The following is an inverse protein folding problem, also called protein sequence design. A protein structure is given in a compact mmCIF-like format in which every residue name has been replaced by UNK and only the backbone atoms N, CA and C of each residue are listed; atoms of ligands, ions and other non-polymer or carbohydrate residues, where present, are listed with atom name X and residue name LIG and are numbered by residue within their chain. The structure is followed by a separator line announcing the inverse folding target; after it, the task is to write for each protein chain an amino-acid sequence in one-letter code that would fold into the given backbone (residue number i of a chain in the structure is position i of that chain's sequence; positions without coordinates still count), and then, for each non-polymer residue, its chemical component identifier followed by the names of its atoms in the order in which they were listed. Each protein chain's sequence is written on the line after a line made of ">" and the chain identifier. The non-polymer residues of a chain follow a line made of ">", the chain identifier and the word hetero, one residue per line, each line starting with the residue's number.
data_IF_220077854587
#
_entry.id   IF_220077854587
#
_cell.length_a   1.000
_cell.length_b   1.000
_cell.length_c   1.000
_cell.angle_alpha   90.00
_cell.angle_beta   90.00
_cell.angle_gamma   90.00
#
_symmetry.space_group_name_H-M   'P 1'
#
loop_
_entity.id
_entity.type
_entity.pdbx_description
1 polymer ?
#
# COMPACT_ATOMS: atom_id res chain seq x y z
N UNK A 1 43.02 -9.22 50.58
CA UNK A 1 42.38 -7.77 49.75
C UNK A 1 41.34 -7.79 50.20
N UNK A 2 40.98 -6.61 51.07
CA UNK A 2 40.04 -6.03 51.25
C UNK A 2 38.74 -5.39 49.73
N UNK A 3 37.50 -5.97 49.70
CA UNK A 3 36.60 -5.83 48.78
C UNK A 3 36.47 -4.52 48.85
N UNK A 4 36.75 -3.95 47.81
CA UNK A 4 36.19 -2.13 47.93
C UNK A 4 34.96 -2.41 48.01
N UNK A 5 34.33 -0.89 48.62
CA UNK A 5 33.21 -0.41 49.41
C UNK A 5 32.11 -0.91 48.25
N UNK A 6 30.97 -1.55 48.90
CA UNK A 6 29.75 -1.62 47.44
C UNK A 6 29.18 -0.22 47.27
N UNK A 7 28.88 -0.54 46.00
CA UNK A 7 28.06 0.56 45.29
C UNK A 7 27.08 1.25 46.14
N UNK A 8 26.90 2.74 46.64
CA UNK A 8 25.74 2.80 46.69
C UNK A 8 24.17 3.04 46.04
N UNK A 9 23.66 2.89 46.91
CA UNK A 9 22.02 2.31 46.42
C UNK A 9 21.44 3.73 45.32
N UNK A 10 20.52 3.42 44.62
CA UNK A 10 20.04 4.75 44.61
C UNK A 10 19.54 5.87 44.68
N UNK A 11 18.87 5.92 45.79
CA UNK A 11 18.22 6.97 46.81
C UNK A 11 19.71 7.51 47.66
N UNK A 12 20.77 7.03 47.82
CA UNK A 12 21.93 7.59 48.03
C UNK A 12 22.54 8.49 47.16
N UNK A 13 22.46 7.81 45.86
CA UNK A 13 23.09 8.67 44.57
C UNK A 13 22.16 9.86 44.80
N UNK A 14 21.17 9.75 44.55
CA UNK A 14 19.96 11.01 44.62
C UNK A 14 20.02 11.93 45.41
N UNK A 15 20.15 11.50 46.99
CA UNK A 15 20.39 12.57 47.80
C UNK A 15 21.67 13.43 47.57
N UNK A 16 22.95 12.52 47.68
CA UNK A 16 24.27 12.71 47.39
C UNK A 16 24.72 14.35 46.52
N UNK A 17 23.54 14.41 45.59
CA UNK A 17 23.24 15.17 44.21
C UNK A 17 24.40 14.77 43.48
N UNK A 18 24.80 14.81 41.97
CA UNK A 18 25.52 14.63 41.05
C UNK A 18 27.26 15.50 41.16
N UNK A 19 28.19 15.31 42.14
CA UNK A 19 29.07 16.03 42.52
C UNK A 19 30.04 16.69 41.41
N UNK A 20 30.38 15.70 40.50
CA UNK A 20 31.42 15.68 39.07
C UNK A 20 30.42 16.02 37.19
N UNK A 21 29.44 16.31 37.76
CA UNK A 21 28.23 16.80 36.18
C UNK A 21 28.92 15.66 35.14
N UNK A 22 28.86 14.53 35.72
CA UNK A 22 28.45 13.48 34.73
C UNK A 22 27.30 12.85 35.46
N UNK A 23 26.70 12.80 34.36
CA UNK A 23 24.92 12.49 33.98
C UNK A 23 25.07 11.17 35.17
N UNK A 24 23.92 11.25 35.60
CA UNK A 24 23.62 10.25 36.71
C UNK A 24 22.95 8.71 36.43
N UNK A 25 23.52 7.85 37.15
CA UNK A 25 23.23 6.55 36.04
C UNK A 25 21.75 6.45 35.93
N UNK A 26 20.53 7.16 36.62
CA UNK A 26 19.41 7.05 35.93
C UNK A 26 18.94 7.83 34.53
N UNK A 27 19.73 8.91 34.40
CA UNK A 27 19.70 9.79 33.59
C UNK A 27 20.11 9.23 32.33
N UNK A 28 21.45 8.15 32.72
CA UNK A 28 21.70 7.65 31.14
C UNK A 28 20.89 6.57 30.53
N UNK A 29 20.35 5.86 31.82
CA UNK A 29 19.23 4.63 31.50
C UNK A 29 17.85 5.04 30.97
N UNK A 30 17.39 6.74 30.83
CA UNK A 30 16.38 6.94 30.30
C UNK A 30 16.84 7.97 29.01
N UNK A 31 18.17 8.38 29.08
CA UNK A 31 18.72 8.36 27.38
C UNK A 31 18.95 6.83 26.29
N UNK A 32 19.08 6.37 27.34
CA UNK A 32 19.21 4.60 26.93
C UNK A 32 17.67 4.06 25.96
N UNK A 33 16.58 4.63 26.73
CA UNK A 33 15.50 3.86 26.58
C UNK A 33 15.33 4.21 25.09
N UNK A 34 14.86 3.65 23.82
CA UNK A 34 14.28 3.60 22.92
C UNK A 34 13.02 4.16 22.95
N UNK A 35 13.37 5.56 22.02
CA UNK A 35 12.25 6.75 21.94
C UNK A 35 11.04 5.36 21.22
N UNK A 36 9.54 5.34 21.81
CA UNK A 36 8.84 4.41 21.72
C UNK A 36 8.66 4.80 20.11
N UNK A 37 8.23 3.68 19.27
CA UNK A 37 7.96 3.98 17.91
C UNK A 37 6.69 4.84 18.10
N UNK A 38 6.52 5.87 17.31
CA UNK A 38 4.91 6.71 17.15
C UNK A 38 4.40 5.63 16.70
N UNK A 39 3.02 5.58 17.03
CA UNK A 39 2.57 4.71 16.28
C UNK A 39 1.59 5.60 14.86
N UNK A 40 1.94 5.13 13.43
CA UNK A 40 1.82 5.14 12.46
C UNK A 40 0.23 6.06 12.13
N UNK A 41 0.11 7.12 12.14
CA UNK A 41 -1.70 7.53 12.35
C UNK A 41 -1.74 7.64 11.16
N UNK A 42 -3.09 6.80 10.90
CA UNK A 42 -4.31 6.88 9.87
C UNK A 42 -4.55 8.43 9.73
N UNK A 43 -4.63 8.82 8.31
CA UNK A 43 -5.18 9.74 7.91
C UNK A 43 -4.78 11.24 9.06
N UNK A 44 -4.94 12.58 8.40
CA UNK A 44 -4.76 14.07 8.78
C UNK A 44 -3.12 14.08 8.30
N UNK A 45 -2.68 14.19 7.07
CA UNK A 45 -1.60 14.18 6.42
C UNK A 45 -1.11 15.23 5.99
N UNK A 46 -0.45 16.31 6.73
CA UNK A 46 -0.37 17.82 6.16
C UNK A 46 1.07 17.77 5.11
N UNK A 47 0.48 18.37 3.94
CA UNK A 47 1.66 18.73 3.15
C UNK A 47 2.84 19.03 3.33
N UNK A 48 4.28 18.82 3.00
CA UNK A 48 5.87 19.16 3.36
C UNK A 48 5.57 20.67 2.79
N UNK A 49 6.95 20.71 3.52
CA UNK A 49 6.96 22.58 3.30
C UNK A 49 7.50 22.95 1.99
N UNK A 50 8.32 21.89 1.61
CA UNK A 50 8.85 22.33 -0.04
C UNK A 50 7.41 22.21 -1.20
N UNK A 51 6.60 21.72 -0.94
CA UNK A 51 5.58 21.68 -1.86
C UNK A 51 4.32 22.77 -1.85
N UNK A 52 4.86 23.64 -0.67
CA UNK A 52 4.03 24.90 -0.72
C UNK A 52 4.45 25.86 -1.69
N UNK A 53 5.73 25.89 -1.86
CA UNK A 53 6.35 26.52 -2.78
C UNK A 53 5.99 26.63 -4.16
N UNK A 54 5.08 25.50 -4.47
CA UNK A 54 4.35 25.65 -5.95
C UNK A 54 2.99 25.12 -5.57
N UNK A 55 2.10 26.24 -6.03
CA UNK A 55 0.77 26.68 -6.03
C UNK A 55 0.22 25.58 -6.67
N UNK A 56 0.31 25.11 -7.83
CA UNK A 56 -0.82 24.22 -8.47
C UNK A 56 -0.22 22.80 -7.71
N UNK A 57 0.73 22.41 -7.43
CA UNK A 57 1.07 21.04 -6.49
C UNK A 57 0.27 21.30 -5.16
N UNK A 58 0.19 22.61 -5.01
CA UNK A 58 -0.38 22.72 -3.69
C UNK A 58 -1.95 22.17 -3.76
N UNK A 59 -2.62 22.65 -4.58
CA UNK A 59 -4.13 22.50 -5.11
C UNK A 59 -4.09 21.37 -5.20
N UNK A 60 -3.77 20.37 -6.29
CA UNK A 60 -3.51 19.25 -6.64
C UNK A 60 -3.63 18.57 -5.04
N UNK A 61 -2.64 18.76 -4.25
CA UNK A 61 -2.73 17.56 -2.52
C UNK A 61 -3.72 18.33 -1.93
N UNK A 62 -4.29 19.50 -1.98
CA UNK A 62 -5.63 20.08 -1.68
C UNK A 62 -7.13 19.38 -1.26
N UNK A 63 -7.04 18.72 -3.26
CA UNK A 63 -7.80 18.35 -3.46
C UNK A 63 -7.85 16.71 -3.46
N UNK A 64 -6.89 16.01 -3.35
CA UNK A 64 -6.89 14.83 -3.74
C UNK A 64 -6.70 13.68 -1.82
N UNK A 65 -5.53 14.96 -1.51
CA UNK A 65 -5.54 14.32 0.20
C UNK A 65 -6.51 13.94 1.52
N UNK A 66 -7.87 14.83 0.89
CA UNK A 66 -9.01 14.36 1.41
C UNK A 66 -9.62 13.42 1.35
N UNK A 67 -9.84 13.07 -0.38
CA UNK A 67 -10.49 12.06 -0.97
C UNK A 67 -9.87 10.95 -0.49
N UNK A 68 -8.21 10.72 -0.53
CA UNK A 68 -7.53 9.75 -0.21
C UNK A 68 -7.55 9.24 1.64
N UNK A 69 -7.37 9.91 2.43
CA UNK A 69 -8.20 10.07 3.44
C UNK A 69 -9.71 9.57 4.44
N UNK A 70 -10.37 10.03 3.24
CA UNK A 70 -11.68 9.27 3.87
C UNK A 70 -12.17 8.22 3.60
N UNK A 71 -11.30 7.38 2.21
CA UNK A 71 -11.08 6.02 2.18
C UNK A 71 -9.85 5.28 2.88
N UNK A 72 -9.32 6.13 4.19
CA UNK A 72 -8.22 4.95 4.67
C UNK A 72 -7.10 4.76 3.97
N UNK A 73 -6.57 5.49 2.52
CA UNK A 73 -5.83 5.35 1.92
C UNK A 73 -4.37 5.76 2.23
N UNK A 74 -4.71 6.71 3.27
CA UNK A 74 -3.20 8.23 3.50
C UNK A 74 -2.60 7.96 4.58
N UNK A 75 -1.63 7.75 5.24
CA UNK A 75 -0.94 7.94 6.74
C UNK A 75 0.05 8.56 6.48
N UNK A 76 0.74 9.28 7.60
CA UNK A 76 1.67 10.19 7.83
C UNK A 76 2.88 9.72 7.15
N UNK A 77 3.21 8.36 6.65
CA UNK A 77 4.54 7.71 6.00
C UNK A 77 4.38 8.48 4.07
N UNK A 78 3.29 8.71 4.00
CA UNK A 78 2.77 9.18 2.49
C UNK A 78 2.90 10.51 2.10
N UNK A 79 3.61 11.29 3.25
CA UNK A 79 3.39 12.99 2.75
C UNK A 79 4.12 13.13 1.69
N UNK A 80 5.49 12.75 2.07
CA UNK A 80 6.32 12.48 0.97
C UNK A 80 6.33 12.33 -0.93
N UNK A 81 6.06 10.76 -0.67
CA UNK A 81 5.17 10.49 -2.15
C UNK A 81 4.08 10.52 -2.19
N UNK A 82 3.10 11.13 -2.08
CA UNK A 82 1.83 12.03 -2.71
C UNK A 82 2.48 13.15 -2.74
N UNK A 83 3.37 14.24 -2.60
CA UNK A 83 3.93 15.18 -2.83
C UNK A 83 4.31 15.35 -3.96
N UNK A 84 5.50 14.41 -4.29
CA UNK A 84 6.05 13.79 -5.56
C UNK A 84 4.94 13.61 -6.73
N UNK A 85 4.06 12.74 -6.69
CA UNK A 85 3.21 12.93 -7.18
C UNK A 85 2.16 14.18 -7.96
N UNK A 86 1.79 15.18 -6.79
CA UNK A 86 1.45 16.45 -7.17
C UNK A 86 2.24 17.42 -8.01
N UNK A 87 3.44 17.10 -7.96
CA UNK A 87 4.54 17.84 -8.47
C UNK A 87 4.69 17.35 -10.06
N UNK A 88 4.62 15.59 -10.41
CA UNK A 88 4.64 15.05 -11.63
C UNK A 88 3.40 15.74 -12.29
N UNK A 89 2.41 15.69 -11.88
CA UNK A 89 1.03 16.11 -12.32
C UNK A 89 1.28 17.26 -12.99
N UNK A 90 1.93 18.26 -12.39
CA UNK A 90 2.22 19.70 -12.80
C UNK A 90 3.42 19.63 -13.79
N UNK A 91 3.94 19.15 -13.81
CA UNK A 91 5.44 18.87 -15.00
C UNK A 91 5.09 18.04 -15.92
N UNK A 92 3.77 17.21 -15.92
CA UNK A 92 3.61 16.41 -16.85
C UNK A 92 2.47 17.07 -17.95
N UNK A 93 1.42 17.99 -16.93
CA UNK A 93 0.43 19.17 -17.64
C UNK A 93 1.68 20.24 -18.65
N UNK A 94 2.34 20.48 -17.72
CA UNK A 94 3.71 21.63 -18.53
C UNK A 94 4.04 21.16 -19.58
N UNK A 95 4.42 19.93 -19.72
CA UNK A 95 5.39 19.00 -20.50
C UNK A 95 4.30 18.81 -21.81
N UNK A 96 2.86 18.75 -21.57
CA UNK A 96 1.56 17.68 -22.50
C UNK A 96 1.40 19.07 -23.31
N UNK A 97 1.64 20.37 -22.43
CA UNK A 97 1.22 21.81 -23.09
C UNK A 97 1.91 22.20 -23.94
N UNK A 98 3.26 21.76 -23.48
CA UNK A 98 4.54 22.12 -25.10
C UNK A 98 4.35 21.03 -25.95
N UNK A 99 3.97 20.19 -25.64
CA UNK A 99 3.76 19.05 -26.75
C UNK A 99 2.49 19.17 -27.78
N UNK A 100 1.83 20.02 -27.17
CA UNK A 100 0.40 20.38 -27.62
C UNK A 100 0.34 21.37 -28.88
N UNK A 101 1.67 22.41 -28.78
CA UNK A 101 2.16 23.37 -29.25
C UNK A 101 3.20 22.65 -30.31
N UNK A 102 3.64 22.20 -30.13
CA UNK A 102 5.14 22.19 -30.73
C UNK A 102 5.25 20.63 -31.45
N UNK A 103 3.89 20.18 -31.11
CA UNK A 103 4.19 18.22 -31.71
C UNK A 103 4.85 17.03 -31.17
N UNK A 104 5.20 16.02 -31.54
CA UNK A 104 5.50 15.01 -31.06
C UNK A 104 7.14 14.57 -31.37
N UNK A 105 7.28 15.60 -32.67
CA UNK A 105 8.45 15.04 -33.75
C UNK A 105 8.73 17.12 -33.99
N UNK A 106 10.57 16.72 -34.38
CA UNK A 106 10.58 17.68 -34.37
C UNK A 106 11.86 17.55 -35.98
N UNK A 107 12.14 18.65 -36.51
CA UNK A 107 13.23 17.98 -37.75
C UNK A 107 14.28 18.55 -37.26
N UNK A 108 15.66 18.27 -37.23
CA UNK A 108 16.45 18.15 -36.95
C UNK A 108 18.00 18.43 -37.95
N UNK A 109 19.00 19.13 -37.79
CA UNK A 109 19.80 19.21 -39.50
C UNK A 109 21.06 18.07 -38.04
N UNK A 110 21.11 17.21 -38.85
CA UNK A 110 22.56 16.19 -38.38
C UNK A 110 23.62 16.84 -39.06
N UNK A 111 24.94 15.93 -38.33
CA UNK A 111 26.65 16.58 -38.29
C UNK A 111 26.21 16.34 -40.20
N UNK A 112 25.89 15.57 -40.94
CA UNK A 112 26.51 15.47 -42.41
C UNK A 112 25.35 16.42 -43.13
N UNK A 113 24.46 17.68 -42.68
CA UNK A 113 23.34 18.07 -43.54
C UNK A 113 22.24 17.49 -43.79
N UNK A 114 22.08 16.28 -43.25
CA UNK A 114 20.82 16.09 -43.61
C UNK A 114 19.62 16.46 -42.32
N UNK A 115 18.07 16.29 -42.89
CA UNK A 115 17.23 16.47 -42.26
C UNK A 115 16.51 15.12 -41.48
N UNK A 116 16.55 14.97 -40.01
CA UNK A 116 16.35 14.06 -39.38
C UNK A 116 15.61 14.37 -38.75
N UNK A 117 14.24 13.26 -38.73
CA UNK A 117 13.40 13.41 -38.10
C UNK A 117 13.78 12.44 -36.28
N UNK A 118 13.71 13.75 -35.34
CA UNK A 118 14.13 13.41 -33.85
C UNK A 118 12.38 13.34 -33.00
N UNK A 119 12.35 12.73 -31.96
CA UNK A 119 11.06 12.91 -31.01
C UNK A 119 11.42 14.13 -30.31
N UNK A 120 10.38 14.50 -30.30
CA UNK A 120 10.87 15.65 -29.18
C UNK A 120 10.90 15.70 -27.60
N UNK A 121 11.88 16.30 -26.87
CA UNK A 121 12.51 15.74 -25.71
C UNK A 121 10.98 16.09 -24.59
N UNK A 122 10.28 17.59 -24.86
CA UNK A 122 9.08 17.41 -24.28
C UNK A 122 7.66 16.20 -24.37
N UNK A 123 7.88 15.36 -25.36
CA UNK A 123 6.88 13.83 -25.40
C UNK A 123 7.60 13.37 -25.03
N UNK A 124 8.87 13.02 -24.98
CA UNK A 124 9.84 11.97 -23.75
C UNK A 124 9.74 12.34 -22.56
N UNK A 125 9.77 13.71 -21.95
CA UNK A 125 9.20 13.63 -20.63
C UNK A 125 7.97 13.50 -19.97
N UNK A 126 6.41 14.07 -20.89
CA UNK A 126 5.93 13.41 -20.81
C UNK A 126 5.68 11.89 -20.46
N UNK A 127 6.17 10.75 -21.66
CA UNK A 127 6.07 9.23 -21.33
C UNK A 127 6.61 9.13 -20.15
N UNK A 128 7.70 9.29 -19.78
CA UNK A 128 8.73 9.29 -18.86
C UNK A 128 7.93 9.34 -17.75
N UNK A 129 7.37 10.50 -17.38
CA UNK A 129 6.58 11.17 -15.62
C UNK A 129 5.57 9.83 -16.01
N UNK A 130 4.44 9.85 -16.98
CA UNK A 130 3.26 8.93 -16.76
C UNK A 130 3.40 7.71 -16.49
N UNK A 131 4.78 7.04 -16.82
CA UNK A 131 5.09 5.46 -15.97
C UNK A 131 5.18 6.02 -14.74
N UNK A 132 5.93 6.59 -14.27
CA UNK A 132 5.92 7.38 -12.60
C UNK A 132 4.92 7.79 -11.83
N UNK A 133 3.78 8.26 -12.61
CA UNK A 133 2.15 8.41 -12.27
C UNK A 133 1.62 7.41 -11.80
N UNK A 134 2.15 6.48 -13.24
CA UNK A 134 1.25 5.14 -13.14
C UNK A 134 1.30 4.30 -11.75
N UNK A 135 2.84 4.16 -11.63
CA UNK A 135 3.21 3.51 -10.34
C UNK A 135 2.85 4.04 -8.88
N UNK A 136 2.95 5.24 -8.85
CA UNK A 136 2.63 5.84 -7.48
C UNK A 136 0.88 6.27 -7.53
N UNK A 137 0.31 5.85 -8.81
CA UNK A 137 -1.41 5.59 -8.56
C UNK A 137 -1.79 4.61 -8.05
N UNK A 138 -0.93 3.26 -8.62
CA UNK A 138 -1.27 2.25 -7.74
C UNK A 138 -0.73 2.00 -6.58
N UNK A 139 -0.13 2.57 -5.92
CA UNK A 139 0.67 2.38 -4.75
C UNK A 139 -0.56 3.40 -3.88
N UNK A 140 -1.60 4.11 -3.97
CA UNK A 140 -2.22 4.96 -3.47
C UNK A 140 -3.63 4.02 -3.63
N UNK A 141 -3.82 3.07 -4.19
CA UNK A 141 -5.11 2.29 -4.82
C UNK A 141 -5.85 3.57 -5.54
N UNK A 142 -5.54 4.67 -5.59
CA UNK A 142 -5.91 5.67 -6.65
C UNK A 142 -6.98 4.57 -8.36
N UNK A 143 -5.97 3.64 -8.55
CA UNK A 143 -6.26 2.89 -9.69
C UNK A 143 -7.38 1.80 -9.36
N UNK A 144 -8.44 1.25 -9.85
CA UNK A 144 -9.48 0.46 -10.00
C UNK A 144 -8.95 -0.74 -10.02
N UNK A 145 -8.17 -1.21 -10.91
CA UNK A 145 -7.63 -2.89 -10.90
C UNK A 145 -6.20 -2.92 -10.02
N UNK A 146 -5.24 -1.82 -9.05
CA UNK A 146 -4.72 -1.83 -8.09
C UNK A 146 -5.47 -2.29 -6.92
N UNK A 147 -6.91 -1.78 -6.48
CA UNK A 147 -7.39 -1.37 -5.45
C UNK A 147 -8.38 -3.51 -5.37
N UNK A 148 -8.69 -3.69 -6.55
CA UNK A 148 -8.99 -5.20 -6.61
C UNK A 148 -8.17 -6.06 -6.08
N UNK A 149 -7.01 -5.86 -6.75
CA UNK A 149 -5.56 -6.61 -6.56
C UNK A 149 -4.97 -6.62 -5.05
N UNK A 150 -4.89 -5.56 -4.40
CA UNK A 150 -4.55 -5.21 -3.23
C UNK A 150 -5.79 -6.34 -2.04
N UNK A 151 -7.41 -5.77 -2.70
CA UNK A 151 -8.77 -6.63 -2.13
C UNK A 151 -8.12 -8.39 -2.43
N UNK A 152 -7.37 -8.34 -3.49
CA UNK A 152 -7.92 -10.18 -3.97
C UNK A 152 -6.56 -10.90 -3.05
N UNK A 153 -5.58 -9.73 -3.00
CA UNK A 153 -4.06 -10.42 -2.24
C UNK A 153 -4.54 -10.44 -1.00
N UNK A 154 -5.31 -10.09 -0.19
CA UNK A 154 -5.71 -9.31 1.36
C UNK A 154 -6.67 -10.70 1.27
N UNK A 155 -7.59 -10.92 0.40
CA UNK A 155 -8.49 -11.70 0.66
C UNK A 155 -7.87 -13.42 0.67
N UNK A 156 -6.95 -13.57 -0.12
CA UNK A 156 -5.94 -15.01 0.27
C UNK A 156 -4.92 -14.78 1.16
N UNK A 157 -4.60 -13.99 1.92
CA UNK A 157 -3.44 -13.64 2.82
C UNK A 157 -4.74 -14.04 3.90
N UNK A 158 -5.80 -13.43 4.35
CA UNK A 158 -6.46 -13.37 5.58
C UNK A 158 -7.69 -14.69 5.33
N UNK A 159 -7.19 -15.99 4.09
CA UNK A 159 -8.54 -17.02 3.91
C UNK A 159 -7.87 -18.26 3.81
N UNK A 160 -6.64 -18.39 3.48
CA UNK A 160 -6.10 -19.49 2.74
C UNK A 160 -4.50 -19.54 3.45
N UNK A 161 -4.58 -19.57 4.88
CA UNK A 161 -3.32 -19.71 5.78
C UNK A 161 -3.83 -21.12 6.24
N UNK A 162 -5.06 -21.49 6.53
CA UNK A 162 -5.51 -23.10 7.01
C UNK A 162 -6.37 -23.80 6.82
N UNK A 163 -7.16 -23.26 5.79
CA UNK A 163 -8.71 -24.27 5.70
C UNK A 163 -8.19 -24.94 4.56
N UNK A 164 -9.37 -26.24 4.32
CA UNK A 164 -8.90 -27.05 3.17
C UNK A 164 -10.38 -26.32 2.25
N UNK A 165 -10.16 -25.32 1.07
CA UNK A 165 -11.23 -24.81 0.17
C UNK A 165 -11.48 -26.11 -0.62
N UNK A 166 -10.44 -26.92 -0.66
CA UNK A 166 -10.84 -28.31 -1.21
C UNK A 166 -10.45 -29.25 -0.68
N UNK A 167 -11.54 -30.30 -0.23
CA UNK A 167 -11.22 -30.91 0.55
C UNK A 167 -10.05 -32.23 0.61
N UNK A 168 -9.06 -31.74 1.35
CA UNK A 168 -8.01 -32.84 1.81
C UNK A 168 -8.84 -33.84 2.71
N UNK A 169 -9.08 -34.77 2.38
CA UNK A 169 -9.60 -36.37 2.85
C UNK A 169 -8.10 -36.47 3.04
N UNK A 170 -8.03 -36.13 4.36
CA UNK A 170 -7.13 -36.82 5.63
C UNK A 170 -7.83 -38.32 5.88
N UNK A 171 -6.78 -39.22 5.01
CA UNK A 171 -7.57 -40.76 6.06
C UNK A 171 -7.79 -41.21 7.21
N UNK A 172 -8.91 -41.09 8.08
CA UNK A 172 -8.98 -41.29 9.29
C UNK A 172 -9.09 -42.86 9.41
N UNK A 173 -8.59 -43.20 9.62
CA UNK A 173 -7.86 -45.06 10.37
C UNK A 173 -8.60 -45.21 11.20
N UNK A 174 -9.86 -45.62 11.30
CA UNK A 174 -10.71 -46.67 12.00
C UNK A 174 -12.14 -46.27 12.75
N UNK A 175 -12.88 -46.46 11.98
CA UNK A 175 -14.31 -46.74 13.10
C UNK A 175 -15.26 -47.58 11.64
N UNK A 176 -15.68 -49.29 12.19
CA UNK A 176 -16.53 -49.90 11.21
C UNK A 176 -17.90 -49.58 11.40
N UNK A 177 -18.85 -49.62 11.11
CA UNK A 177 -20.28 -49.06 11.07
C UNK A 177 -21.41 -49.84 11.72
N UNK A 178 -22.34 -49.56 12.43
CA UNK A 178 -23.72 -49.82 12.61
C UNK A 178 -24.45 -48.91 12.16
N UNK A 179 -25.88 -49.62 12.08
CA UNK A 179 -26.92 -49.21 11.38
C UNK A 179 -27.93 -49.08 12.51
N UNK A 180 -29.47 -48.68 11.77
CA UNK A 180 -29.95 -47.42 11.54
C UNK A 180 -30.92 -47.08 12.36
N UNK A 181 -31.62 -45.88 12.11
CA UNK A 181 -33.06 -45.39 12.12
C UNK A 181 -33.71 -44.22 13.34
N UNK A 182 -34.73 -43.68 13.32
CA UNK A 182 -35.21 -42.95 11.93
C UNK A 182 -35.10 -41.28 11.53
N UNK A 183 -35.62 -40.94 10.64
CA UNK A 183 -36.18 -39.78 9.73
C UNK A 183 -36.11 -38.32 10.77
N UNK A 184 -35.73 -37.39 10.25
CA UNK A 184 -36.47 -36.35 9.88
C UNK A 184 -35.79 -34.93 8.78
N UNK A 185 -36.49 -35.73 7.37
CA UNK A 185 -36.50 -34.35 6.34
C UNK A 185 -35.40 -33.62 5.82
N UNK A 186 -34.56 -34.01 5.47
CA UNK A 186 -33.79 -33.34 4.31
C UNK A 186 -34.19 -33.03 3.10
N UNK A 187 -34.97 -31.92 2.46
CA UNK A 187 -35.43 -32.11 1.14
C UNK A 187 -34.19 -32.05 0.33
N UNK A 188 -34.07 -33.17 -0.68
CA UNK A 188 -32.69 -33.19 -1.53
C UNK A 188 -32.59 -32.44 -2.33
N UNK A 189 -31.30 -31.16 -2.46
CA UNK A 189 -30.80 -30.23 -3.21
C UNK A 189 -31.17 -30.84 -4.60
N UNK A 190 -30.62 -32.11 -4.54
CA UNK A 190 -30.49 -32.98 -6.28
C UNK A 190 -32.07 -32.91 -6.89
N UNK A 191 -32.94 -33.29 -6.25
CA UNK A 191 -34.73 -33.34 -6.64
C UNK A 191 -34.90 -31.92 -7.37
N UNK A 192 -33.89 -30.86 -6.68
CA UNK A 192 -34.69 -29.41 -7.02
C UNK A 192 -33.75 -29.15 -8.64
N UNK A 193 -32.69 -29.81 -9.19
CA UNK A 193 -31.76 -29.22 -9.77
C UNK A 193 -32.39 -29.87 -11.19
N UNK A 194 -33.21 -31.38 -11.35
CA UNK A 194 -34.09 -32.08 -12.02
C UNK A 194 -35.05 -31.61 -13.11
N UNK A 195 -35.82 -31.17 -11.66
CA UNK A 195 -37.28 -29.65 -12.09
C UNK A 195 -36.92 -28.80 -13.19
N UNK A 196 -35.54 -28.92 -13.16
CA UNK A 196 -34.97 -27.55 -14.37
C UNK A 196 -34.72 -28.03 -15.68
N UNK A 197 -34.73 -29.36 -16.35
CA UNK A 197 -34.29 -30.05 -17.00
C UNK A 197 -35.50 -29.98 -18.06
N UNK A 198 -35.75 -29.25 -19.03
CA UNK A 198 -36.59 -29.60 -20.36
C UNK A 198 -36.19 -30.38 -20.86
N UNK A 199 -36.86 -31.60 -21.52
CA UNK A 199 -36.45 -32.71 -22.44
C UNK A 199 -36.55 -31.62 -23.97
N UNK A 200 -35.41 -32.17 -24.48
CA UNK A 200 -34.59 -31.65 -26.38
C UNK A 200 -35.95 -31.85 -27.13
N UNK A 201 -36.36 -30.67 -27.75
CA UNK A 201 -37.72 -30.74 -28.76
C UNK A 201 -37.05 -31.90 -29.95
N UNK A 202 -37.86 -32.68 -29.96
CA UNK A 202 -37.77 -33.81 -31.00
C UNK A 202 -37.51 -33.27 -33.07
N UNK A 203 -36.44 -34.26 -33.77
CA UNK A 203 -36.93 -33.94 -34.88
C UNK A 203 -37.80 -34.33 -35.50
N UNK A 204 -38.55 -33.48 -36.64
CA UNK A 204 -39.76 -33.99 -37.43
C UNK A 204 -38.77 -34.90 -38.72
N UNK A 205 -39.02 -35.65 -39.13
CA UNK A 205 -39.13 -36.55 -40.53
C UNK A 205 -39.04 -35.92 -42.25
#
# INVERSE_FOLDING_TARGET
>A
MARGRKPDTVEQQAAKGAPGKRMSAPEVQKAREPKAATPVAIGKVRPPKWLKRSRKATEIWNDLAPKLERLNLLNDLDATPLSRYCRYIVEWIAADITVQKEGTWFEAKDTNGNLTKKRHPAWQACQDIEKMLRDLEATFGMRPDARYKIMRDQAAAHGLGNLPLWGDQQPVAGEKPTAPAPEASQQDVMGILKSFDSAAPGRPN
#
